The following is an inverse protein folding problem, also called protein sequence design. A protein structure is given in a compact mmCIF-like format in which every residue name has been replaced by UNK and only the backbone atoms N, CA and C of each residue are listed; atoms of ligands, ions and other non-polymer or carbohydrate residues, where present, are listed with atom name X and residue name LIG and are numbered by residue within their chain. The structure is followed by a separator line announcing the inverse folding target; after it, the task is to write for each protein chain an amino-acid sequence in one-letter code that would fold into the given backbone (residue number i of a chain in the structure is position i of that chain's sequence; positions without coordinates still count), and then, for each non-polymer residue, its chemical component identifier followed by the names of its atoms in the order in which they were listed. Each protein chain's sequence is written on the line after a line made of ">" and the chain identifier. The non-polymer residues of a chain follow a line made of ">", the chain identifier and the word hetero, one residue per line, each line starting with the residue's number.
data_IF_902594776806
#
_entry.id   IF_902594776806
#
_cell.length_a   1.000
_cell.length_b   1.000
_cell.length_c   1.000
_cell.angle_alpha   90.00
_cell.angle_beta   90.00
_cell.angle_gamma   90.00
#
_symmetry.space_group_name_H-M   'P 1'
#
loop_
_entity.id
_entity.type
_entity.pdbx_description
1 polymer ?
#
# COMPACT_ATOMS: atom_id res chain seq x y z
N UNK A 1 -11.26 10.04 13.02
CA UNK A 1 -9.59 9.48 12.07
C UNK A 1 -9.00 8.41 12.56
N UNK A 2 -8.20 7.65 12.33
CA UNK A 2 -7.74 6.54 13.13
C UNK A 2 -6.36 7.66 12.85
N UNK A 3 -6.03 7.10 14.51
CA UNK A 3 -4.29 8.49 14.69
C UNK A 3 -3.25 7.54 14.40
N UNK A 4 -3.07 6.49 14.73
CA UNK A 4 -1.84 5.38 14.51
C UNK A 4 -1.59 5.67 12.52
N UNK A 5 -2.22 5.71 11.74
CA UNK A 5 -1.67 5.93 10.68
C UNK A 5 -0.91 7.47 10.01
N UNK A 6 -1.32 8.58 11.19
CA UNK A 6 -0.89 9.52 11.10
C UNK A 6 0.69 10.30 11.73
N UNK A 7 0.86 9.73 12.73
CA UNK A 7 1.81 9.21 13.35
C UNK A 7 2.65 8.13 12.76
N UNK A 8 2.08 7.27 11.95
CA UNK A 8 3.42 6.43 11.43
C UNK A 8 3.65 7.04 10.44
N UNK A 9 3.56 7.48 9.81
CA UNK A 9 3.65 8.17 8.42
C UNK A 9 4.19 10.02 8.07
N UNK A 10 3.87 10.77 9.52
CA UNK A 10 4.22 11.63 9.42
C UNK A 10 6.01 12.04 9.06
N UNK A 11 7.13 10.86 9.03
CA UNK A 11 8.24 11.28 8.70
C UNK A 11 7.99 10.72 6.98
N UNK A 12 7.21 10.98 6.26
CA UNK A 12 7.22 10.65 4.70
C UNK A 12 7.26 11.64 4.51
N UNK A 13 8.24 11.90 2.95
CA UNK A 13 8.18 13.07 2.31
C UNK A 13 7.30 13.17 1.19
N UNK A 14 6.83 14.59 0.58
CA UNK A 14 6.32 14.87 -0.83
C UNK A 14 6.69 13.55 -1.50
N UNK A 15 8.41 13.53 -2.11
CA UNK A 15 8.92 13.20 -3.27
C UNK A 15 9.14 11.66 -2.71
N UNK A 16 8.62 11.38 -1.81
CA UNK A 16 9.20 9.79 -1.48
C UNK A 16 10.04 9.46 -0.86
N UNK A 17 11.10 10.19 -0.72
CA UNK A 17 12.70 10.08 0.28
C UNK A 17 12.20 9.74 1.75
N UNK A 18 11.31 10.05 2.51
CA UNK A 18 10.86 9.62 3.71
C UNK A 18 10.39 8.09 3.99
N UNK A 19 9.84 7.78 5.23
CA UNK A 19 10.43 6.28 5.92
C UNK A 19 8.57 6.35 7.09
N UNK A 20 8.65 5.64 7.26
CA UNK A 20 8.89 3.99 6.89
C UNK A 20 8.58 3.05 5.65
N UNK A 21 7.70 4.05 4.97
CA UNK A 21 7.04 3.36 3.54
C UNK A 21 7.68 4.02 2.33
N UNK A 22 8.36 5.07 2.43
CA UNK A 22 8.30 5.70 1.08
C UNK A 22 7.29 6.48 0.64
N UNK A 23 6.44 6.69 1.17
CA UNK A 23 5.49 6.73 0.51
C UNK A 23 5.09 8.32 -0.05
N UNK A 24 4.41 8.63 -1.52
CA UNK A 24 4.97 9.70 -2.44
C UNK A 24 3.43 10.60 -2.61
N UNK A 25 3.84 12.32 -2.70
CA UNK A 25 2.54 12.29 -2.81
C UNK A 25 1.09 12.35 -2.05
N UNK A 26 -0.17 12.64 -2.51
CA UNK A 26 -1.21 12.37 -1.55
C UNK A 26 -1.64 11.42 -1.46
N UNK A 27 -0.64 10.28 -1.25
CA UNK A 27 -0.59 8.59 -0.92
C UNK A 27 -0.11 8.61 0.57
N UNK A 28 0.52 10.20 1.45
CA UNK A 28 1.15 9.97 2.38
C UNK A 28 -0.37 11.10 3.14
N UNK A 29 -1.07 9.93 4.34
CA UNK A 29 -2.32 10.45 5.05
C UNK A 29 -2.33 11.72 4.90
N UNK A 30 -3.75 12.55 4.65
CA UNK A 30 -3.76 14.07 4.75
C UNK A 30 -3.07 14.50 6.15
N UNK A 31 -3.58 14.00 7.32
CA UNK A 31 -3.55 14.16 8.81
C UNK A 31 -2.09 14.17 8.94
N UNK A 32 -0.87 12.98 8.34
CA UNK A 32 0.30 13.02 8.79
C UNK A 32 0.95 14.47 8.06
N UNK A 33 0.45 14.50 6.41
CA UNK A 33 0.91 15.71 5.35
C UNK A 33 1.35 16.99 6.39
N UNK A 34 -0.04 17.50 7.23
CA UNK A 34 -0.07 18.06 7.92
C UNK A 34 0.72 18.42 9.21
N UNK A 35 0.16 17.33 9.86
CA UNK A 35 1.72 16.66 10.90
C UNK A 35 3.14 16.98 10.78
N UNK A 36 3.13 16.58 9.38
CA UNK A 36 5.17 16.95 9.21
C UNK A 36 5.71 18.08 9.25
N UNK A 37 4.34 19.08 8.44
CA UNK A 37 4.80 20.54 8.55
C UNK A 37 4.65 21.51 10.04
N UNK A 38 3.59 21.08 10.58
CA UNK A 38 3.60 21.36 11.62
C UNK A 38 4.90 20.87 13.19
N UNK A 39 5.42 19.61 12.94
CA UNK A 39 6.49 19.01 13.51
C UNK A 39 7.73 20.03 13.17
N UNK A 40 7.42 20.27 11.72
CA UNK A 40 9.28 20.51 11.58
C UNK A 40 9.23 21.83 11.92
N UNK A 41 8.09 22.91 11.64
CA UNK A 41 8.25 24.44 12.49
C UNK A 41 8.15 24.34 13.51
N UNK A 42 7.37 23.82 14.51
CA UNK A 42 8.03 23.34 15.90
C UNK A 42 9.18 22.93 16.38
N UNK A 43 10.08 22.52 15.22
CA UNK A 43 11.49 21.48 15.59
C UNK A 43 12.23 22.61 15.57
N UNK A 44 11.83 23.89 14.69
CA UNK A 44 13.11 24.83 14.00
C UNK A 44 12.52 26.08 14.92
N UNK A 45 11.56 26.54 15.19
CA UNK A 45 11.19 27.40 16.17
C UNK A 45 11.82 27.44 17.38
N UNK A 46 10.79 26.42 18.24
CA UNK A 46 11.36 25.57 19.39
C UNK A 46 12.81 26.19 19.99
N UNK A 47 12.70 26.52 21.51
CA UNK A 47 14.04 26.29 21.82
C UNK A 47 13.92 25.46 22.62
N UNK A 48 15.02 24.55 22.48
CA UNK A 48 15.22 23.05 23.74
C UNK A 48 16.90 23.15 24.27
N UNK A 49 16.53 22.64 25.55
CA UNK A 49 17.65 22.27 26.62
C UNK A 49 18.97 22.24 26.01
N UNK A 50 19.25 22.23 24.79
CA UNK A 50 20.45 22.33 24.87
C UNK A 50 21.13 23.29 23.64
N UNK A 51 19.92 23.80 22.68
CA UNK A 51 20.17 25.19 21.59
C UNK A 51 18.88 26.06 21.52
N UNK A 52 19.48 27.13 21.41
CA UNK A 52 18.63 28.32 21.16
C UNK A 52 17.64 27.99 19.79
N UNK A 53 17.02 28.44 19.72
CA UNK A 53 15.78 28.96 18.83
C UNK A 53 16.35 28.98 17.24
N UNK A 54 16.47 28.11 16.31
CA UNK A 54 17.33 28.54 15.23
C UNK A 54 16.98 29.87 14.17
N UNK A 55 15.43 29.93 14.47
CA UNK A 55 14.94 30.64 13.02
C UNK A 55 13.69 31.73 13.71
N UNK A 56 13.32 32.76 13.90
CA UNK A 56 12.39 33.59 13.48
C UNK A 56 11.06 32.59 12.87
N UNK A 57 9.58 32.35 13.38
CA UNK A 57 9.01 32.19 12.96
C UNK A 57 8.35 32.15 11.46
N UNK A 58 8.89 33.25 10.73
CA UNK A 58 9.05 34.15 9.42
C UNK A 58 9.96 33.48 8.80
N UNK A 59 11.44 33.42 9.16
CA UNK A 59 12.38 32.51 8.28
C UNK A 59 12.22 31.12 8.78
N UNK A 60 11.47 30.44 9.31
CA UNK A 60 10.74 29.14 9.19
C UNK A 60 9.74 28.72 8.65
N UNK A 61 8.88 29.90 8.10
CA UNK A 61 8.14 29.62 7.11
C UNK A 61 8.74 29.75 5.87
N UNK A 62 9.60 30.47 5.34
CA UNK A 62 10.54 30.23 4.36
C UNK A 62 11.40 29.26 4.13
N UNK A 63 12.15 28.55 5.29
CA UNK A 63 12.63 27.79 5.05
C UNK A 63 11.95 26.21 4.36
N UNK A 64 10.70 26.71 5.13
CA UNK A 64 9.95 25.19 4.80
C UNK A 64 9.32 25.04 3.60
N UNK A 65 8.54 26.35 2.87
CA UNK A 65 8.44 27.04 1.93
C UNK A 65 9.29 26.51 0.36
N UNK A 66 10.76 26.58 0.97
CA UNK A 66 11.81 26.66 -0.48
C UNK A 66 11.79 24.99 -0.26
N UNK A 67 11.22 23.87 0.78
CA UNK A 67 11.12 22.63 0.38
C UNK A 67 9.84 21.92 0.17
N UNK A 68 8.60 22.88 0.09
CA UNK A 68 7.42 22.48 -1.04
C UNK A 68 7.66 22.01 -2.33
N UNK A 69 6.51 20.75 -2.48
CA UNK A 69 7.32 19.47 -3.69
C UNK A 69 7.96 19.16 -3.60
N UNK A 70 9.05 18.92 -2.80
CA UNK A 70 9.77 17.92 -2.00
C UNK A 70 9.83 17.22 -0.92
N UNK A 71 9.72 18.11 -0.10
CA UNK A 71 9.34 17.39 1.75
C UNK A 71 8.23 17.85 2.16
N UNK A 72 7.38 18.86 1.62
CA UNK A 72 6.04 19.17 2.34
C UNK A 72 5.52 19.01 1.14
N UNK A 73 4.29 18.77 1.25
CA UNK A 73 2.90 18.65 0.35
C UNK A 73 2.37 20.75 0.65
N UNK A 74 2.67 21.28 -0.69
CA UNK A 74 2.32 22.57 -0.81
C UNK A 74 1.10 23.54 -0.41
N UNK A 75 -0.26 22.29 -0.10
CA UNK A 75 -0.88 23.02 0.27
C UNK A 75 -1.52 23.04 1.65
N UNK A 76 -0.35 22.57 2.17
CA UNK A 76 -0.17 22.33 3.90
C UNK A 76 0.87 24.10 4.13
N UNK A 77 1.87 23.84 3.63
CA UNK A 77 2.42 25.07 3.44
C UNK A 77 1.70 26.07 3.04
N UNK A 78 1.28 26.23 2.29
CA UNK A 78 0.23 27.49 1.90
C UNK A 78 -0.50 27.93 2.91
N UNK A 79 -1.24 26.80 3.72
CA UNK A 79 -1.98 27.18 4.92
C UNK A 79 -1.43 27.85 5.70
N UNK A 80 -0.19 27.35 6.26
CA UNK A 80 1.21 28.10 6.73
C UNK A 80 1.48 29.26 6.61
N UNK A 81 1.86 29.65 5.91
CA UNK A 81 2.30 30.85 4.87
C UNK A 81 0.99 31.37 5.05
N UNK A 82 -0.14 31.37 5.19
CA UNK A 82 -1.66 32.02 5.32
C UNK A 82 -1.91 32.24 6.60
N UNK A 83 -1.53 31.55 7.89
CA UNK A 83 -1.75 31.91 9.08
C UNK A 83 -0.94 33.06 9.56
N UNK A 84 0.40 33.27 8.49
CA UNK A 84 1.44 33.81 8.94
C UNK A 84 1.89 35.38 8.03
N UNK A 85 0.51 35.45 7.79
CA UNK A 85 0.37 36.48 6.81
C UNK A 85 0.87 36.75 5.46
N UNK A 86 1.31 35.57 4.84
CA UNK A 86 2.21 35.55 3.52
C UNK A 86 1.57 34.87 2.31
N UNK A 87 1.87 34.80 1.82
CA UNK A 87 1.03 35.14 0.34
C UNK A 87 1.45 33.52 0.07
N UNK A 88 0.22 32.70 -0.86
CA UNK A 88 0.16 31.58 -0.88
C UNK A 88 1.83 31.33 -2.12
N UNK A 89 2.01 30.18 -2.31
CA UNK A 89 3.52 29.89 -3.21
C UNK A 89 2.48 29.82 -4.39
N UNK A 90 3.08 30.36 -5.67
CA UNK A 90 3.19 30.20 -7.31
C UNK A 90 3.41 28.77 -8.03
N UNK A 91 2.54 27.28 -7.82
CA UNK A 91 2.57 26.48 -8.16
C UNK A 91 2.01 25.78 -8.83
N UNK A 92 2.74 25.62 -9.97
CA UNK A 92 2.10 24.91 -11.09
C UNK A 92 2.02 23.72 -10.62
N UNK A 93 1.09 22.79 -11.16
CA UNK A 93 0.30 21.75 -10.46
C UNK A 93 0.06 21.52 -9.10
N UNK A 94 -0.84 22.53 -8.60
CA UNK A 94 -1.40 21.97 -6.87
C UNK A 94 -2.51 20.79 -6.91
N UNK A 95 -1.79 19.58 -5.82
CA UNK A 95 -2.59 18.05 -5.73
C UNK A 95 -3.92 18.94 -4.86
N UNK A 96 -5.13 18.35 -5.47
CA UNK A 96 -6.52 18.53 -4.73
C UNK A 96 -6.55 18.31 -3.70
N UNK A 97 -6.80 18.94 -2.70
CA UNK A 97 -6.96 19.24 -1.43
C UNK A 97 -8.00 17.78 -1.04
N UNK A 98 -7.76 16.86 -0.25
CA UNK A 98 -8.93 15.58 -0.39
C UNK A 98 -10.07 15.81 0.54
N UNK A 99 -10.89 16.02 0.09
CA UNK A 99 -12.10 16.10 0.94
C UNK A 99 -12.79 15.14 2.02
N UNK A 100 -12.21 13.86 1.42
CA UNK A 100 -12.01 12.46 1.81
C UNK A 100 -11.17 11.56 0.95
N UNK A 101 -10.79 10.68 2.02
CA UNK A 101 -9.79 9.79 1.17
C UNK A 101 -10.67 8.58 1.03
N UNK A 102 -10.54 7.72 -0.27
CA UNK A 102 -11.44 6.60 -0.69
C UNK A 102 -10.66 5.61 -1.04
N UNK A 103 -11.09 4.56 -0.53
CA UNK A 103 -10.12 3.31 -0.92
C UNK A 103 -9.58 2.98 -2.16
N UNK A 104 -10.43 3.82 -3.18
CA UNK A 104 -9.98 3.35 -4.20
C UNK A 104 -8.60 4.39 -4.75
N UNK A 105 -8.58 5.56 -4.44
CA UNK A 105 -7.21 6.20 -4.41
C UNK A 105 -6.21 5.28 -3.72
N UNK A 106 -6.49 4.96 -2.48
CA UNK A 106 -5.13 3.98 -2.03
C UNK A 106 -4.78 3.04 -2.90
N UNK A 107 -5.63 2.18 -3.99
CA UNK A 107 -5.34 0.96 -4.76
C UNK A 107 -4.36 1.81 -5.58
N UNK A 108 -4.98 2.80 -6.59
CA UNK A 108 -4.35 3.31 -7.46
C UNK A 108 -2.81 3.82 -7.66
N UNK A 109 -2.44 4.59 -5.75
CA UNK A 109 -1.52 4.95 -5.64
C UNK A 109 -0.52 4.44 -5.11
N UNK A 110 -0.81 2.80 -5.04
CA UNK A 110 0.39 2.22 -4.68
C UNK A 110 0.41 0.89 -5.29
N UNK A 111 1.38 0.35 -6.36
CA UNK A 111 1.62 -0.14 -7.28
C UNK A 111 1.73 -1.37 -7.40
N UNK A 112 2.48 -1.45 -5.61
CA UNK A 112 2.70 -2.59 -5.10
C UNK A 112 1.29 -3.91 -4.70
N UNK A 113 0.54 -2.55 -3.76
CA UNK A 113 -0.81 -2.98 -3.47
C UNK A 113 -1.74 -3.53 -4.66
N UNK A 114 -1.82 -2.62 -5.92
CA UNK A 114 -2.61 -2.91 -6.86
C UNK A 114 -2.10 -4.19 -7.53
N UNK A 115 -1.22 -4.66 -7.67
CA UNK A 115 -0.76 -6.16 -8.16
C UNK A 115 -1.25 -7.32 -7.18
N UNK A 116 -0.90 -6.60 -5.66
CA UNK A 116 -1.67 -7.83 -4.68
C UNK A 116 -3.07 -8.06 -5.06
N UNK A 117 -4.18 -6.67 -5.04
CA UNK A 117 -5.12 -6.97 -5.28
C UNK A 117 -5.64 -8.02 -6.67
N UNK A 118 -4.77 -7.34 -7.46
CA UNK A 118 -5.03 -7.93 -9.08
C UNK A 118 -4.55 -9.60 -8.70
N UNK A 119 -3.94 -10.01 -8.44
CA UNK A 119 -2.98 -11.47 -8.41
C UNK A 119 -4.15 -12.24 -7.32
N UNK A 120 -5.04 -11.68 -6.31
CA UNK A 120 -5.91 -11.95 -5.40
C UNK A 120 -7.04 -12.34 -6.33
N UNK A 121 -7.83 -11.22 -7.09
CA UNK A 121 -8.76 -11.28 -7.88
C UNK A 121 -8.73 -12.19 -8.80
N UNK A 122 -7.34 -12.26 -9.57
CA UNK A 122 -7.39 -13.24 -10.93
C UNK A 122 -7.61 -14.64 -9.99
N UNK A 123 -6.68 -14.51 -8.91
CA UNK A 123 -6.43 -16.33 -8.13
C UNK A 123 -8.24 -16.60 -7.74
N UNK A 124 -8.62 -15.48 -7.38
CA UNK A 124 -10.18 -16.55 -6.35
C UNK A 124 -10.92 -16.37 -7.50
N UNK A 125 -10.57 -16.17 -8.82
CA UNK A 125 -11.67 -16.31 -10.08
C UNK A 125 -11.37 -17.62 -10.39
N UNK A 126 -9.66 -17.57 -10.67
CA UNK A 126 -9.91 -19.06 -11.80
C UNK A 126 -9.64 -20.37 -11.29
N UNK A 127 -9.63 -20.63 -10.00
CA UNK A 127 -10.10 -21.40 -9.06
C UNK A 127 -11.41 -22.31 -9.37
N UNK A 128 -12.31 -21.23 -9.24
CA UNK A 128 -13.82 -22.18 -9.04
C UNK A 128 -13.99 -22.23 -10.46
N UNK A 129 -13.14 -21.60 -11.05
CA UNK A 129 -13.97 -21.36 -12.92
C UNK A 129 -13.27 -22.73 -13.20
N UNK A 130 -11.97 -22.90 -13.24
CA UNK A 130 -11.53 -24.27 -13.69
C UNK A 130 -11.99 -25.59 -12.46
N UNK A 131 -12.06 -25.41 -11.28
CA UNK A 131 -13.45 -26.34 -10.38
C UNK A 131 -14.69 -26.56 -11.25
N UNK A 132 -15.32 -26.10 -11.90
CA UNK A 132 -16.67 -26.02 -12.29
C UNK A 132 -16.54 -27.02 -13.52
N UNK A 133 -15.70 -26.13 -14.33
CA UNK A 133 -15.39 -26.96 -15.86
C UNK A 133 -14.98 -28.16 -15.64
N UNK A 134 -14.15 -28.54 -14.60
CA UNK A 134 -13.96 -29.68 -14.44
C UNK A 134 -14.93 -30.86 -14.14
N UNK A 135 -15.48 -30.49 -13.13
CA UNK A 135 -16.64 -31.22 -12.61
C UNK A 135 -17.86 -31.42 -13.90
N UNK A 136 -18.08 -30.75 -14.43
CA UNK A 136 -18.76 -30.36 -15.88
C UNK A 136 -18.29 -31.14 -16.61
N UNK A 137 -17.44 -31.16 -17.00
CA UNK A 137 -16.82 -32.50 -18.03
C UNK A 137 -16.87 -34.15 -17.34
N UNK A 138 -16.65 -34.06 -16.02
CA UNK A 138 -16.49 -35.29 -15.75
C UNK A 138 -17.78 -35.88 -15.89
N UNK A 139 -19.12 -35.09 -15.12
CA UNK A 139 -20.35 -35.19 -15.66
C UNK A 139 -21.08 -36.16 -17.10
N UNK A 140 -19.97 -34.80 -18.15
CA UNK A 140 -20.54 -35.26 -19.24
C UNK A 140 -19.82 -35.84 -20.00
N UNK A 141 -18.50 -36.83 -19.19
CA UNK A 141 -17.95 -37.97 -20.06
C UNK A 141 -18.68 -39.65 -19.45
N UNK A 142 -18.95 -39.41 -17.80
CA UNK A 142 -19.62 -39.99 -17.10
C UNK A 142 -21.01 -40.63 -17.48
N UNK A 143 -21.70 -39.20 -16.87
CA UNK A 143 -23.19 -39.25 -17.14
C UNK A 143 -24.28 -39.57 -15.37
N UNK A 144 -22.53 -40.24 -14.33
CA UNK A 144 -23.60 -40.39 -13.66
C UNK A 144 -22.94 -39.29 -12.24
N UNK A 145 -23.32 -38.77 -11.23
CA UNK A 145 -22.86 -37.70 -10.67
C UNK A 145 -21.99 -38.49 -9.50
N UNK A 146 -21.88 -39.69 -8.89
CA UNK A 146 -20.93 -40.58 -8.03
C UNK A 146 -19.59 -39.88 -8.35
N UNK A 147 -19.13 -39.90 -9.85
CA UNK A 147 -18.06 -39.61 -10.20
C UNK A 147 -17.41 -38.18 -10.01
N UNK A 148 -18.86 -37.30 -10.20
CA UNK A 148 -18.25 -35.65 -9.93
C UNK A 148 -17.87 -35.77 -8.16
N UNK A 149 -18.71 -36.33 -7.66
CA UNK A 149 -18.76 -36.01 -5.84
C UNK A 149 -17.62 -36.96 -5.39
N UNK A 150 -17.46 -37.85 -6.28
CA UNK A 150 -15.81 -38.70 -5.69
C UNK A 150 -14.65 -37.57 -5.96
N UNK A 151 -14.41 -36.68 -7.45
CA UNK A 151 -13.50 -35.68 -7.65
C UNK A 151 -13.71 -34.84 -7.21
N UNK A 152 -14.56 -33.91 -6.60
CA UNK A 152 -14.44 -33.04 -5.81
C UNK A 152 -14.39 -33.87 -4.51
N UNK A 153 -14.43 -35.17 -3.77
CA UNK A 153 -14.24 -34.95 -1.84
C UNK A 153 -12.65 -35.34 -2.18
N UNK A 154 -11.83 -35.98 -3.52
CA UNK A 154 -10.76 -36.07 -3.63
C UNK A 154 -10.44 -34.68 -3.21
N UNK A 155 -10.32 -34.34 -4.51
CA UNK A 155 -9.68 -32.36 -4.71
C UNK A 155 -10.26 -31.96 -3.21
N UNK A 156 -10.66 -32.01 -2.47
CA UNK A 156 -10.76 -31.05 -0.76
C UNK A 156 -10.02 -31.57 0.13
N UNK A 157 -10.17 -32.97 0.14
CA UNK A 157 -9.16 -33.60 1.13
C UNK A 157 -7.66 -33.54 0.47
N UNK A 158 -7.07 -33.41 -0.79
CA UNK A 158 -5.92 -32.67 -1.19
C UNK A 158 -5.41 -31.57 -0.88
N UNK A 159 -6.67 -30.86 -1.03
CA UNK A 159 -6.25 -29.38 -0.74
C UNK A 159 -6.31 -29.05 1.11
N UNK A 160 -7.15 -29.78 1.83
CA UNK A 160 -6.73 -29.87 3.48
C UNK A 160 -5.34 -30.21 3.77
N UNK A 161 -5.07 -31.53 3.22
CA UNK A 161 -3.76 -32.61 3.53
C UNK A 161 -2.48 -31.21 3.13
N UNK A 162 -2.72 -30.77 1.84
CA UNK A 162 -2.22 -29.58 1.43
C UNK A 162 -1.52 -28.33 2.20
N UNK A 163 -2.84 -27.89 2.52
CA UNK A 163 -2.99 -26.61 3.77
C UNK A 163 -2.49 -27.16 5.33
N UNK A 164 -3.02 -28.44 5.83
CA UNK A 164 -2.29 -28.83 7.32
C UNK A 164 -0.96 -29.01 7.57
N UNK A 165 -0.50 -29.28 6.10
CA UNK A 165 1.19 -30.16 6.00
C UNK A 165 2.16 -28.96 5.78
N UNK A 166 1.76 -27.95 4.68
CA UNK A 166 2.47 -27.67 4.15
C UNK A 166 2.06 -25.89 4.99
N UNK A 167 0.96 -25.79 5.21
CA UNK A 167 0.61 -23.84 6.08
C UNK A 167 1.23 -23.25 7.08
N UNK A 168 1.67 -24.41 7.77
CA UNK A 168 2.74 -23.84 9.14
C UNK A 168 3.92 -23.69 8.50
N UNK A 169 4.38 -25.02 7.48
CA UNK A 169 6.07 -24.51 7.15
C UNK A 169 6.00 -23.23 5.80
N UNK A 170 5.12 -22.81 5.28
CA UNK A 170 5.08 -21.87 4.17
C UNK A 170 4.98 -20.44 5.19
N UNK A 171 4.40 -20.66 6.45
CA UNK A 171 4.43 -18.87 7.38
C UNK A 171 6.14 -18.98 7.90
N UNK A 172 6.85 -19.98 7.96
CA UNK A 172 8.19 -19.68 8.70
C UNK A 172 9.12 -19.54 7.56
N UNK A 173 8.77 -19.47 6.04
CA UNK A 173 9.78 -19.15 4.81
C UNK A 173 9.67 -17.65 4.36
N UNK A 174 10.90 -17.13 3.65
CA UNK A 174 10.52 -16.04 3.03
C UNK A 174 9.83 -15.72 2.25
N UNK A 175 8.45 -15.39 1.95
CA UNK A 175 7.26 -15.25 0.77
C UNK A 175 8.02 -14.98 -0.40
N UNK A 176 8.65 -14.06 -0.70
CA UNK A 176 9.24 -14.21 -1.88
C UNK A 176 9.72 -15.15 -2.51
N UNK A 177 11.08 -15.85 -2.14
CA UNK A 177 11.31 -16.68 -2.49
C UNK A 177 10.54 -18.08 -2.76
N UNK A 178 9.49 -18.57 -1.96
CA UNK A 178 8.90 -19.49 -2.17
C UNK A 178 7.68 -19.56 -3.22
N UNK A 179 7.30 -17.81 -3.57
CA UNK A 179 6.34 -17.93 -4.35
C UNK A 179 7.30 -18.23 -5.95
N UNK A 180 8.30 -17.65 -5.92
CA UNK A 180 9.01 -17.79 -7.27
C UNK A 180 9.82 -18.86 -7.44
N UNK A 181 10.07 -19.70 -6.63
CA UNK A 181 10.25 -21.19 -6.78
C UNK A 181 8.61 -22.07 -7.51
N UNK A 182 8.10 -21.65 -6.66
CA UNK A 182 7.00 -22.58 -6.88
C UNK A 182 6.15 -22.32 -8.30
N UNK A 183 6.21 -21.10 -8.76
CA UNK A 183 6.05 -20.67 -9.96
C UNK A 183 6.88 -21.07 -11.40
N UNK A 184 8.01 -20.87 -10.86
CA UNK A 184 9.13 -21.95 -11.90
C UNK A 184 8.93 -23.52 -11.54
N UNK A 185 8.78 -23.77 -10.98
CA UNK A 185 8.40 -25.17 -10.66
C UNK A 185 7.05 -25.72 -10.90
N UNK A 186 5.89 -24.67 -11.67
CA UNK A 186 4.65 -25.26 -12.20
C UNK A 186 4.53 -24.99 -13.74
N UNK A 187 5.56 -23.88 -13.70
CA UNK A 187 6.16 -23.24 -15.35
C UNK A 187 6.63 -24.37 -16.01
N UNK A 188 7.43 -25.46 -16.04
CA UNK A 188 8.45 -26.18 -15.61
C UNK A 188 7.24 -27.75 -15.98
N UNK A 189 6.72 -27.81 -15.05
CA UNK A 189 5.65 -29.04 -15.69
C UNK A 189 4.87 -28.80 -16.82
N UNK A 190 4.16 -27.95 -16.41
CA UNK A 190 3.68 -27.35 -17.63
C UNK A 190 3.78 -28.04 -19.31
N UNK A 191 5.58 -26.94 -19.04
CA UNK A 191 6.19 -27.21 -20.14
C UNK A 191 6.21 -28.63 -20.58
N UNK A 192 6.25 -29.77 -19.71
CA UNK A 192 7.06 -30.80 -19.94
C UNK A 192 5.80 -31.69 -19.82
N UNK A 193 4.57 -31.22 -19.97
CA UNK A 193 3.30 -32.17 -19.92
C UNK A 193 2.23 -31.52 -21.31
#
# INVERSE_FOLDING_TARGET
>A
AEVAPIVRHHHERWDGTGYPAGLKGEVIPFGARILTVADSFDTITGARLYRPSLMTPIEAVEDISRRANAWYDPNVVDALREIHGLRPLDVVDRPEVPRRITTIRVIRANPGFTNLITAIAISSLGDPLTQVATLVSIYAATADPRFVALAFITQAIGTIVMSAVFGGIADRLPRRGLVVGLELIRAMILVAT
#
